data_IF_613123138069
#
_entry.id   IF_613123138069
#
_cell.length_a   1.000
_cell.length_b   1.000
_cell.length_c   1.000
_cell.angle_alpha   90.00
_cell.angle_beta   90.00
_cell.angle_gamma   90.00
#
_symmetry.space_group_name_H-M   'P 1'
#
loop_
_entity.id
_entity.type
_entity.pdbx_description
1 polymer ?
#
# COMPACT_ATOMS: atom_id res chain seq x y z
N UNK A 1 -13.56 18.99 -0.18
CA UNK A 1 -11.49 18.89 -0.62
C UNK A 1 -11.45 17.82 0.34
N UNK A 2 -11.18 16.51 -0.21
CA UNK A 2 -10.90 15.44 0.97
C UNK A 2 -9.46 15.61 0.85
N UNK A 3 -8.96 15.20 1.84
CA UNK A 3 -7.30 15.00 2.08
C UNK A 3 -7.19 13.79 3.40
N UNK A 4 -6.57 13.08 2.96
CA UNK A 4 -6.04 11.62 3.37
C UNK A 4 -5.03 11.30 3.91
N UNK A 5 -4.49 11.00 4.77
CA UNK A 5 -2.90 10.72 5.25
C UNK A 5 -3.18 9.23 5.22
N UNK A 6 -1.88 8.81 5.13
CA UNK A 6 -1.84 7.37 5.23
C UNK A 6 -0.13 7.32 5.78
N UNK A 7 0.41 5.93 6.66
CA UNK A 7 2.14 5.73 6.77
C UNK A 7 2.04 4.19 5.73
N UNK A 8 3.36 4.28 5.35
CA UNK A 8 4.10 3.30 5.24
C UNK A 8 5.04 2.79 5.92
N UNK A 9 5.48 1.50 6.33
CA UNK A 9 7.01 1.24 6.74
C UNK A 9 7.01 1.40 8.74
N UNK A 10 8.04 1.48 8.89
CA UNK A 10 8.36 1.77 10.62
C UNK A 10 9.57 2.73 10.52
N UNK A 11 9.49 3.26 11.85
CA UNK A 11 10.92 4.30 11.91
C UNK A 11 12.00 3.67 13.25
N UNK A 12 12.76 2.87 11.98
CA UNK A 12 13.77 1.74 12.54
C UNK A 12 14.56 1.67 12.04
N UNK A 13 15.89 1.59 12.63
CA UNK A 13 17.38 1.91 11.67
C UNK A 13 18.43 0.68 11.97
N UNK A 14 17.15 -0.23 12.71
CA UNK A 14 18.17 -1.81 13.16
C UNK A 14 18.01 -2.98 12.18
N UNK A 15 16.64 -2.78 11.35
CA UNK A 15 15.83 -3.59 10.37
C UNK A 15 16.34 -3.48 8.55
N UNK A 16 17.21 -3.95 8.50
CA UNK A 16 17.58 -4.15 6.75
C UNK A 16 16.78 -4.15 6.12
N UNK A 17 15.15 -4.73 6.22
CA UNK A 17 14.88 -4.78 5.08
C UNK A 17 13.95 -3.45 5.26
N UNK A 18 13.74 -2.71 5.76
CA UNK A 18 12.84 -1.36 6.00
C UNK A 18 13.61 -0.04 6.05
N UNK A 19 13.83 0.22 4.71
CA UNK A 19 14.70 1.22 4.04
C UNK A 19 14.54 2.54 4.33
N UNK A 20 12.83 2.64 4.54
CA UNK A 20 12.23 4.12 4.39
C UNK A 20 10.78 3.43 5.07
N UNK A 21 10.59 5.00 6.04
CA UNK A 21 9.20 5.36 6.38
C UNK A 21 8.62 6.17 5.42
N UNK A 22 7.38 6.31 5.11
CA UNK A 22 6.81 6.96 4.13
C UNK A 22 5.47 7.09 4.90
N UNK A 23 5.04 8.85 4.92
CA UNK A 23 4.09 9.43 5.06
C UNK A 23 3.38 9.68 3.37
N UNK A 24 2.18 9.08 2.98
CA UNK A 24 1.44 9.92 1.96
C UNK A 24 0.11 10.74 2.34
N UNK A 25 0.21 11.83 1.17
CA UNK A 25 -0.99 12.24 1.99
C UNK A 25 -1.73 12.84 -0.13
N UNK A 26 -2.78 12.33 0.07
CA UNK A 26 -3.69 11.68 -0.60
C UNK A 26 -4.95 13.48 -0.71
N UNK A 27 -4.71 14.12 -1.82
CA UNK A 27 -6.00 14.88 -1.90
C UNK A 27 -6.91 14.59 -3.14
N UNK A 28 -8.06 14.62 -3.16
CA UNK A 28 -9.37 14.34 -3.93
C UNK A 28 -9.45 14.77 -4.36
N UNK A 29 -9.64 15.33 -6.03
CA UNK A 29 -9.96 16.31 -6.66
C UNK A 29 -11.35 16.35 -7.53
N UNK A 30 -11.89 14.90 -7.23
CA UNK A 30 -12.83 14.61 -7.66
C UNK A 30 -13.56 13.26 -7.40
N UNK A 31 -13.61 13.22 -6.30
CA UNK A 31 -14.04 11.96 -5.75
C UNK A 31 -15.13 11.02 -6.25
N UNK A 32 -16.17 11.34 -6.89
CA UNK A 32 -17.09 10.49 -8.29
C UNK A 32 -16.51 9.70 -9.36
N UNK A 33 -15.45 10.74 -9.73
CA UNK A 33 -14.87 10.27 -11.03
C UNK A 33 -13.92 9.17 -10.15
N UNK A 34 -12.95 9.35 -9.09
CA UNK A 34 -12.22 8.55 -8.54
C UNK A 34 -13.07 7.04 -7.88
N UNK A 35 -14.08 7.13 -7.35
CA UNK A 35 -14.69 5.97 -7.24
C UNK A 35 -15.18 5.19 -8.39
N UNK A 36 -15.48 5.90 -9.54
CA UNK A 36 -15.75 4.73 -10.48
C UNK A 36 -14.79 4.29 -11.52
N UNK A 37 -13.34 5.13 -11.63
CA UNK A 37 -12.50 4.45 -11.56
C UNK A 37 -11.62 3.10 -10.87
N UNK A 38 -12.26 3.55 -9.64
CA UNK A 38 -11.79 2.26 -8.60
C UNK A 38 -12.53 1.44 -8.62
N UNK A 39 -14.01 1.32 -8.74
CA UNK A 39 -14.56 0.29 -9.27
C UNK A 39 -14.48 -0.82 -10.48
N UNK A 40 -13.83 0.43 -11.56
CA UNK A 40 -13.73 -0.20 -13.16
C UNK A 40 -12.16 -1.18 -12.83
N UNK A 41 -11.52 -0.39 -11.96
CA UNK A 41 -10.04 -1.20 -12.11
C UNK A 41 -10.62 -2.50 -11.29
N UNK A 42 -11.27 -2.52 -10.07
CA UNK A 42 -11.61 -3.59 -9.15
C UNK A 42 -12.46 -4.86 -10.30
N UNK A 43 -13.75 -4.43 -11.07
CA UNK A 43 -14.18 -5.23 -11.68
C UNK A 43 -13.32 -5.63 -13.19
N UNK A 44 -12.46 -4.85 -13.61
CA UNK A 44 -11.13 -5.22 -14.81
C UNK A 44 -10.39 -6.74 -13.94
N UNK A 45 -10.05 -6.45 -13.11
CA UNK A 45 -8.94 -7.36 -12.29
C UNK A 45 -9.37 -8.36 -11.66
N UNK A 46 -10.95 -8.41 -11.59
CA UNK A 46 -11.24 -9.40 -10.50
C UNK A 46 -10.86 -10.97 -10.08
N UNK A 47 -10.62 -11.64 -11.27
CA UNK A 47 -10.27 -12.58 -10.89
C UNK A 47 -8.68 -12.81 -10.86
N UNK A 48 -7.98 -11.91 -11.15
CA UNK A 48 -6.79 -11.71 -10.74
C UNK A 48 -5.77 -11.33 -9.27
N UNK A 49 -7.07 -10.49 -9.01
CA UNK A 49 -7.30 -10.43 -7.45
C UNK A 49 -7.37 -10.79 -6.92
N UNK A 50 -8.16 -11.63 -6.99
CA UNK A 50 -8.81 -13.25 -5.78
C UNK A 50 -7.70 -14.24 -5.95
N UNK A 51 -6.93 -14.24 -7.47
CA UNK A 51 -5.98 -15.22 -7.39
C UNK A 51 -4.24 -14.76 -6.22
N UNK A 52 -4.29 -13.19 -6.04
CA UNK A 52 -3.42 -12.65 -5.71
C UNK A 52 -3.55 -12.85 -4.03
N UNK A 53 -4.84 -12.70 -3.47
CA UNK A 53 -5.02 -13.02 -2.01
C UNK A 53 -5.27 -14.26 -1.57
N UNK A 54 -4.71 -15.40 -2.48
CA UNK A 54 -3.89 -16.39 -1.64
C UNK A 54 -2.91 -16.77 -0.68
N UNK A 55 -2.65 -17.76 0.83
CA UNK A 55 -2.08 -18.09 1.05
C UNK A 55 -0.51 -18.16 -0.29
N UNK A 56 0.54 -17.44 0.33
CA UNK A 56 1.86 -17.72 -0.08
C UNK A 56 2.61 -18.67 0.67
N UNK A 57 2.89 -20.08 -0.07
CA UNK A 57 3.61 -21.17 0.78
C UNK A 57 5.42 -20.86 0.40
N UNK A 58 5.96 -21.42 1.40
CA UNK A 58 7.78 -21.00 1.15
C UNK A 58 7.43 -22.50 0.18
N UNK A 59 8.22 -22.52 -0.82
CA UNK A 59 9.03 -23.38 -2.06
C UNK A 59 9.58 -24.68 -1.04
N UNK A 60 10.19 -24.90 -0.17
CA UNK A 60 10.56 -25.66 0.28
C UNK A 60 9.83 -26.78 1.66
N UNK A 61 9.52 -25.90 2.48
CA UNK A 61 9.14 -26.34 3.66
C UNK A 61 7.41 -26.02 3.53
N UNK A 62 6.44 -26.01 3.01
CA UNK A 62 5.47 -25.72 2.32
C UNK A 62 4.77 -24.78 3.83
N UNK A 63 5.18 -24.26 4.60
CA UNK A 63 4.64 -23.22 5.83
C UNK A 63 4.03 -22.16 4.99
N UNK A 64 2.86 -21.14 5.34
CA UNK A 64 2.54 -20.02 5.26
C UNK A 64 3.51 -18.82 5.53
N UNK A 65 4.04 -18.20 4.37
CA UNK A 65 5.14 -17.43 4.49
C UNK A 65 4.24 -15.96 4.71
N UNK A 66 2.97 -15.98 4.31
CA UNK A 66 1.94 -14.77 3.78
C UNK A 66 0.46 -15.06 3.59
N UNK A 67 -0.09 -14.93 4.37
CA UNK A 67 -2.05 -15.04 4.55
C UNK A 67 -2.36 -14.36 3.53
N UNK A 68 -3.46 -15.09 2.92
CA UNK A 68 -4.27 -14.20 2.04
C UNK A 68 -5.43 -14.19 2.87
N UNK A 69 -7.01 -13.62 2.07
CA UNK A 69 -8.07 -13.65 2.94
C UNK A 69 -7.97 -12.09 3.32
N UNK A 70 -6.98 -11.15 2.71
CA UNK A 70 -7.00 -9.90 2.78
C UNK A 70 -7.77 -8.62 1.77
N UNK A 71 -7.96 -8.95 1.15
CA UNK A 71 -8.52 -8.38 -0.18
C UNK A 71 -10.40 -8.52 -0.42
N UNK A 72 -10.51 -10.13 -0.09
CA UNK A 72 -11.48 -10.76 -0.31
C UNK A 72 -12.28 -11.32 1.12
N UNK A 73 -13.33 -11.65 1.34
CA UNK A 73 -13.78 -11.44 2.91
C UNK A 73 -15.04 -12.54 2.84
N UNK A 74 -15.47 -13.38 2.76
CA UNK A 74 -16.25 -14.72 2.32
C UNK A 74 -16.77 -14.64 1.17
N UNK A 75 -16.14 -14.54 -0.22
CA UNK A 75 -16.03 -14.51 -1.21
C UNK A 75 -16.39 -12.91 -1.66
N UNK A 76 -16.27 -12.23 -0.93
CA UNK A 76 -17.00 -10.68 -1.23
C UNK A 76 -15.98 -9.83 -1.23
N UNK A 77 -15.17 -8.72 -2.02
CA UNK A 77 -14.15 -7.90 -2.71
C UNK A 77 -14.45 -6.61 -1.02
N UNK A 78 -13.91 -6.76 -0.57
CA UNK A 78 -13.71 -5.81 0.47
C UNK A 78 -13.03 -4.29 0.42
N UNK A 79 -11.44 -4.62 -0.03
CA UNK A 79 -10.30 -3.32 -0.32
C UNK A 79 -9.76 -4.28 -0.78
N UNK A 80 -8.71 -2.98 -1.60
CA UNK A 80 -7.44 -3.14 -2.19
C UNK A 80 -6.21 -3.29 -1.13
N UNK A 81 -5.68 -4.37 -1.34
CA UNK A 81 -4.32 -4.12 -0.53
C UNK A 81 -3.16 -4.63 -1.25
N UNK A 82 -2.07 -3.11 -1.43
CA UNK A 82 -1.14 -2.96 -2.31
C UNK A 82 -0.29 -4.16 -1.99
N UNK A 83 -0.07 -4.61 -0.61
CA UNK A 83 0.54 -5.34 -0.09
C UNK A 83 0.64 -7.30 -0.56
N UNK A 84 -0.38 -7.16 -1.37
CA UNK A 84 -1.00 -8.44 -1.90
C UNK A 84 -0.41 -8.27 -3.16
N UNK A 85 -0.21 -7.34 -4.00
CA UNK A 85 -0.21 -6.79 -5.22
C UNK A 85 1.47 -7.90 -5.78
N UNK A 86 1.31 -8.35 -6.52
CA UNK A 86 2.66 -8.66 -7.07
C UNK A 86 3.40 -7.52 -8.16
N UNK A 87 4.64 -7.89 -9.00
CA UNK A 87 5.05 -6.47 -9.67
C UNK A 87 4.47 -5.83 -10.67
N UNK A 88 3.80 -6.79 -11.23
CA UNK A 88 2.76 -6.86 -12.43
C UNK A 88 1.27 -5.83 -12.45
N UNK A 89 0.77 -6.05 -11.18
CA UNK A 89 -0.26 -5.73 -10.90
C UNK A 89 -0.58 -4.67 -10.13
N UNK A 90 0.96 -4.02 -9.47
CA UNK A 90 1.39 -2.28 -9.13
C UNK A 90 1.68 -1.46 -10.00
N UNK A 91 2.59 -2.19 -11.26
CA UNK A 91 2.11 -1.17 -12.31
C UNK A 91 1.26 -0.78 -12.98
N UNK A 92 0.05 -2.02 -12.83
CA UNK A 92 -1.16 -2.07 -13.79
C UNK A 92 -2.05 -0.85 -12.75
N UNK A 93 -2.17 -0.81 -11.40
CA UNK A 93 -2.67 -0.40 -10.64
C UNK A 93 -1.70 1.50 -10.64
N UNK A 94 -0.57 1.57 -10.64
CA UNK A 94 -0.06 2.78 -11.18
C UNK A 94 -0.55 3.55 -12.49
N UNK A 95 -0.36 2.86 -13.72
CA UNK A 95 -0.67 2.94 -14.56
C UNK A 95 -2.00 3.61 -14.69
N UNK A 96 -3.30 2.98 -14.59
CA UNK A 96 -4.41 2.95 -14.70
C UNK A 96 -4.88 3.97 -13.59
N UNK A 97 -4.39 4.91 -12.92
CA UNK A 97 -5.02 6.15 -11.60
C UNK A 97 -3.75 7.42 -12.07
N UNK A 98 -2.92 6.80 -12.78
CA UNK A 98 -2.15 8.34 -13.42
C UNK A 98 -2.61 9.00 -14.13
N UNK A 99 -3.54 7.98 -15.68
CA UNK A 99 -3.70 8.20 -16.29
C UNK A 99 -5.12 9.70 -16.80
N UNK A 100 -6.23 9.31 -15.58
CA UNK A 100 -6.77 10.23 -14.79
C UNK A 100 -6.49 11.07 -13.91
N UNK A 101 -6.64 12.31 -14.01
CA UNK A 101 -6.38 13.14 -12.55
C UNK A 101 -6.88 13.10 -11.42
N UNK A 102 -7.69 12.46 -10.66
CA UNK A 102 -8.70 12.66 -9.63
C UNK A 102 -8.40 12.73 -8.49
N UNK A 103 -6.81 12.70 -8.33
CA UNK A 103 -6.52 12.68 -7.45
C UNK A 103 -4.77 13.06 -7.20
N UNK A 104 -4.59 13.63 -5.87
CA UNK A 104 -3.16 14.22 -6.28
C UNK A 104 -2.51 13.90 -4.99
N UNK A 105 -0.99 13.36 -4.72
CA UNK A 105 -0.50 12.44 -3.73
C UNK A 105 0.80 13.62 -3.74
N UNK A 106 1.03 13.86 -2.44
CA UNK A 106 2.25 14.33 -1.90
C UNK A 106 2.97 13.28 -0.74
N UNK A 107 4.04 13.29 -1.10
CA UNK A 107 4.40 11.93 0.30
C UNK A 107 5.96 12.47 0.74
N UNK A 108 6.37 12.19 1.96
CA UNK A 108 7.47 12.57 2.80
C UNK A 108 7.80 10.72 2.73
N UNK A 109 9.91 10.98 2.34
CA UNK A 109 10.74 9.67 2.79
C UNK A 109 11.43 10.12 3.55
N UNK A 110 11.62 9.10 4.66
CA UNK A 110 12.43 9.04 5.49
C UNK A 110 13.25 7.67 5.19
N UNK A 111 14.64 8.11 4.98
CA UNK A 111 15.46 7.12 5.29
C UNK A 111 16.31 6.69 6.52
N UNK A 112 15.92 5.60 6.69
CA UNK A 112 15.84 4.90 8.39
C UNK A 112 17.45 4.73 8.60
N UNK A 113 18.40 4.21 7.22
CA UNK A 113 19.61 4.12 7.13
C UNK A 113 20.36 5.74 8.54
N UNK A 114 19.45 6.90 7.56
CA UNK A 114 20.06 7.91 8.12
C UNK A 114 19.54 8.45 9.59
N UNK A 115 18.48 7.91 10.44
CA UNK A 115 18.26 8.17 11.51
C UNK A 115 19.24 7.93 12.66
N UNK A 116 19.28 8.86 13.55
CA UNK A 116 20.28 8.16 14.84
C UNK A 116 19.23 7.46 16.38
N UNK A 117 19.91 6.32 16.78
CA UNK A 117 18.99 5.85 18.14
C UNK A 117 18.39 6.90 18.74
N UNK A 118 18.68 8.05 18.94
CA UNK A 118 17.82 8.88 19.62
C UNK A 118 16.71 9.46 19.00
N UNK A 119 16.28 9.56 17.05
CA UNK A 119 15.50 9.69 16.80
C UNK A 119 14.41 8.88 17.16
N UNK A 120 15.33 7.29 16.29
CA UNK A 120 13.69 6.16 16.45
C UNK A 120 13.39 6.20 18.15
N UNK A 121 14.33 5.88 18.82
CA UNK A 121 13.56 5.89 20.25
C UNK A 121 12.54 7.11 20.59
N UNK A 122 12.90 8.58 20.15
CA UNK A 122 11.75 9.13 20.36
C UNK A 122 11.07 9.84 19.51
N UNK A 123 10.45 8.72 18.39
CA UNK A 123 9.20 9.33 17.55
C UNK A 123 8.17 10.24 17.42
N UNK A 124 7.80 10.51 18.68
CA UNK A 124 6.46 10.91 18.77
C UNK A 124 6.78 12.03 19.40
N UNK A 125 8.20 12.49 19.41
CA UNK A 125 8.26 13.91 20.02
C UNK A 125 9.32 14.84 18.72
N UNK A 126 9.37 13.81 17.79
CA UNK A 126 10.07 14.61 16.63
C UNK A 126 8.66 14.89 15.64
N UNK A 127 7.67 14.14 16.02
CA UNK A 127 6.56 14.33 15.09
C UNK A 127 5.27 15.00 15.45
N UNK A 128 5.54 15.52 16.52
CA UNK A 128 4.62 16.77 17.59
C UNK A 128 5.24 18.13 17.94
#
# INVERSE_FOLDING_TARGET
MNIYIDESGSINNHMPNNRYFIIALVRVIDSNSLKRAYKRFVSSNYDRLLALDTDKLHPITGEVVKEGGKMFQNGFFHELKGSCFDKEMKTQFVDFFSRTPTFEIYFIKISNEKLTDHFCKHTARTFN
#
